data_IF_259607546490
#
_entry.id   IF_259607546490
#
_cell.length_a   1.000
_cell.length_b   1.000
_cell.length_c   1.000
_cell.angle_alpha   90.00
_cell.angle_beta   90.00
_cell.angle_gamma   90.00
#
_symmetry.space_group_name_H-M   'P 1'
#
loop_
_entity.id
_entity.type
_entity.pdbx_description
1 polymer ?
#
# COMPACT_ATOMS: atom_id res chain seq x y z
N UNK A 1 -7.81 -16.46 -15.02
CA UNK A 1 -6.73 -15.60 -14.31
C UNK A 1 -6.76 -15.47 -13.13
N UNK A 2 -5.96 -15.08 -11.82
CA UNK A 2 -6.45 -15.04 -10.44
C UNK A 2 -6.32 -13.69 -9.88
N UNK A 3 -7.05 -12.98 -9.13
CA UNK A 3 -6.99 -11.92 -9.01
C UNK A 3 -7.20 -11.87 -7.15
N UNK A 4 -6.36 -10.97 -6.88
CA UNK A 4 -5.95 -10.96 -5.44
C UNK A 4 -5.94 -9.36 -5.08
N UNK A 5 -6.55 -9.21 -3.78
CA UNK A 5 -6.38 -7.71 -2.99
C UNK A 5 -5.86 -8.06 -1.41
N UNK A 6 -4.92 -7.30 -1.62
CA UNK A 6 -4.36 -7.47 0.12
C UNK A 6 -4.84 -5.88 0.70
N UNK A 7 -5.66 -5.88 1.62
CA UNK A 7 -6.06 -4.94 2.48
C UNK A 7 -4.59 -4.81 3.70
N UNK A 8 -3.69 -4.31 3.31
CA UNK A 8 -3.49 -3.80 5.11
C UNK A 8 -3.73 -3.02 5.68
N UNK A 9 -4.96 -3.57 6.59
CA UNK A 9 -4.93 -2.63 8.04
C UNK A 9 -4.64 -2.26 9.27
N UNK A 10 -3.59 -2.99 9.29
CA UNK A 10 -2.66 -2.80 10.72
C UNK A 10 -1.72 -1.97 10.60
N UNK A 11 -1.14 -0.72 11.53
CA UNK A 11 0.02 0.22 11.61
C UNK A 11 1.11 -0.68 11.97
N UNK A 12 1.22 -1.88 11.65
CA UNK A 12 2.44 -2.92 12.21
C UNK A 12 3.36 -3.10 10.91
N UNK A 13 4.48 -2.42 11.10
CA UNK A 13 5.10 -2.36 9.75
C UNK A 13 6.11 -4.19 9.22
N UNK A 14 6.03 -4.45 9.91
CA UNK A 14 6.85 -6.21 10.08
C UNK A 14 5.59 -7.06 9.06
N UNK A 15 4.21 -6.49 9.36
CA UNK A 15 2.99 -7.49 9.16
C UNK A 15 2.79 -6.68 7.70
N UNK A 16 3.00 -5.97 7.43
CA UNK A 16 3.02 -4.86 6.06
C UNK A 16 3.75 -5.08 4.99
N UNK A 17 5.34 -5.67 5.80
CA UNK A 17 6.23 -6.22 5.05
C UNK A 17 5.79 -7.12 4.01
N UNK A 18 4.88 -8.61 4.87
CA UNK A 18 4.52 -9.42 4.39
C UNK A 18 3.31 -9.39 3.27
N UNK A 19 2.62 -8.30 3.46
CA UNK A 19 1.96 -8.20 2.04
C UNK A 19 2.67 -8.05 0.59
N UNK A 20 3.37 -6.69 1.34
CA UNK A 20 4.19 -6.88 0.16
C UNK A 20 5.07 -7.52 -0.86
N UNK A 21 5.72 -8.55 0.51
CA UNK A 21 6.33 -10.25 -0.26
C UNK A 21 5.23 -10.66 -1.04
N UNK A 22 4.22 -11.33 -0.25
CA UNK A 22 3.35 -12.13 -1.47
C UNK A 22 3.10 -11.34 -2.29
N UNK A 23 2.48 -10.27 -2.14
CA UNK A 23 2.19 -9.35 -3.92
C UNK A 23 3.10 -9.43 -4.58
N UNK A 24 4.32 -9.43 -4.32
CA UNK A 24 5.39 -8.93 -5.23
C UNK A 24 5.76 -10.77 -5.93
N UNK A 25 5.38 -12.09 -4.89
CA UNK A 25 5.25 -13.64 -5.19
C UNK A 25 4.02 -13.46 -6.33
N UNK A 26 3.07 -12.76 -6.07
CA UNK A 26 1.96 -13.56 -7.03
C UNK A 26 1.78 -12.63 -7.90
N UNK A 27 2.40 -11.48 -8.18
CA UNK A 27 2.58 -10.67 -9.56
C UNK A 27 3.73 -11.37 -10.38
N UNK A 28 4.74 -11.93 -9.49
CA UNK A 28 5.67 -13.00 -10.26
C UNK A 28 4.75 -14.04 -11.28
N UNK A 29 3.86 -14.61 -10.48
CA UNK A 29 3.00 -15.71 -10.79
C UNK A 29 2.27 -15.50 -11.92
N UNK A 30 2.31 -14.55 -12.49
CA UNK A 30 1.78 -13.91 -13.25
C UNK A 30 0.05 -13.91 -12.74
N UNK A 31 -0.26 -13.25 -11.44
CA UNK A 31 -2.06 -13.25 -10.86
C UNK A 31 -1.73 -11.67 -10.87
N UNK A 32 -3.27 -11.14 -10.98
CA UNK A 32 -3.91 -9.98 -11.14
C UNK A 32 -3.38 -9.11 -9.66
N UNK A 33 -2.52 -8.11 -9.17
CA UNK A 33 -2.59 -7.80 -7.72
C UNK A 33 -2.97 -6.71 -7.75
N UNK A 34 -3.30 -6.24 -6.02
CA UNK A 34 -3.34 -4.56 -5.74
C UNK A 34 -3.65 -5.26 -4.34
N UNK A 35 -2.55 -3.99 -3.87
CA UNK A 35 -2.61 -3.28 -2.45
C UNK A 35 -3.19 -2.12 -2.29
N UNK A 36 -4.07 -2.12 -1.12
CA UNK A 36 -4.58 -0.93 -0.44
C UNK A 36 -4.27 -0.85 1.14
N UNK A 37 -3.33 0.68 1.38
CA UNK A 37 -3.02 1.07 2.67
C UNK A 37 -4.81 1.73 3.28
N UNK A 38 -4.77 0.61 3.99
CA UNK A 38 -6.24 1.18 5.31
C UNK A 38 -5.90 1.22 6.48
N UNK A 39 -6.72 1.98 6.85
CA UNK A 39 -6.88 1.84 8.82
C UNK A 39 -5.47 2.14 9.11
N UNK A 40 -5.15 1.52 9.98
CA UNK A 40 -3.57 2.29 10.87
C UNK A 40 -2.61 2.31 9.75
N UNK A 41 -2.35 1.25 8.82
CA UNK A 41 -1.09 0.85 7.90
C UNK A 41 -1.19 2.31 7.08
N UNK A 42 -2.52 3.49 6.73
CA UNK A 42 -1.62 4.53 6.46
C UNK A 42 -0.50 5.49 6.87
N UNK A 43 0.10 5.23 7.79
CA UNK A 43 1.06 5.91 8.37
C UNK A 43 2.09 5.27 7.94
N UNK A 44 2.67 4.14 7.12
CA UNK A 44 2.98 3.33 7.20
C UNK A 44 4.06 3.53 5.82
N UNK A 45 3.55 4.74 5.20
CA UNK A 45 3.41 4.99 3.48
C UNK A 45 4.44 5.89 3.53
N UNK A 46 4.58 7.15 4.48
CA UNK A 46 6.04 7.92 4.60
C UNK A 46 7.00 7.19 5.16
N UNK A 47 6.84 5.99 6.26
CA UNK A 47 7.48 5.40 6.93
C UNK A 47 8.68 4.47 5.44
N UNK A 48 8.13 4.26 4.37
CA UNK A 48 8.47 2.97 3.77
C UNK A 48 9.07 4.12 2.42
N UNK A 49 8.78 5.23 2.19
CA UNK A 49 9.58 6.76 2.00
C UNK A 49 10.15 7.06 1.86
N UNK A 50 10.39 6.84 3.05
CA UNK A 50 11.97 8.07 4.33
C UNK A 50 12.39 6.71 4.12
N UNK A 51 12.70 5.38 4.56
CA UNK A 51 13.27 3.98 4.29
C UNK A 51 13.80 3.84 2.81
N UNK A 52 13.61 4.16 1.98
CA UNK A 52 13.59 3.63 0.52
C UNK A 52 13.42 2.15 0.42
N UNK A 53 12.47 2.18 0.67
CA UNK A 53 12.03 0.43 1.08
C UNK A 53 11.97 -0.26 -0.11
N UNK A 54 13.15 -1.17 -0.05
CA UNK A 54 13.04 -2.49 -1.47
C UNK A 54 11.74 -2.74 -1.84
N UNK A 55 10.94 -3.56 -0.96
CA UNK A 55 9.70 -4.12 -1.70
C UNK A 55 8.72 -2.89 -1.60
N UNK A 56 8.78 -1.91 -0.99
CA UNK A 56 7.83 -1.23 -1.33
C UNK A 56 7.90 -0.64 -2.63
N UNK A 57 9.59 0.14 -3.16
CA UNK A 57 9.54 0.29 -4.11
C UNK A 57 9.36 -0.37 -5.02
N UNK A 58 9.27 -1.53 -5.46
CA UNK A 58 9.02 -2.32 -6.28
C UNK A 58 7.75 -2.74 -6.20
N UNK A 59 7.25 -2.58 -4.96
CA UNK A 59 5.45 -2.70 -5.53
C UNK A 59 4.84 -1.55 -5.73
N UNK A 60 5.41 0.11 -5.83
CA UNK A 60 5.28 0.88 -6.66
C UNK A 60 5.63 0.67 -7.83
N UNK A 61 6.95 0.59 -8.79
CA UNK A 61 7.21 0.31 -9.89
C UNK A 61 6.49 -1.12 -10.83
N UNK A 62 5.99 -1.99 -10.24
CA UNK A 62 4.84 -2.94 -11.01
C UNK A 62 3.60 -2.09 -10.62
N UNK A 63 3.39 -1.05 -10.74
CA UNK A 63 2.15 -0.82 -10.25
C UNK A 63 1.07 -1.62 -9.50
N UNK A 64 1.36 -2.15 -8.37
CA UNK A 64 0.93 -2.85 -7.51
C UNK A 64 0.16 -2.45 -6.57
N UNK A 65 0.25 -0.90 -6.44
CA UNK A 65 -0.63 -0.22 -4.93
C UNK A 65 -1.38 0.49 -5.15
N UNK A 66 -2.82 0.29 -5.25
CA UNK A 66 -3.86 0.74 -5.82
C UNK A 66 -4.30 2.19 -5.40
N UNK A 67 -3.96 2.31 -3.85
CA UNK A 67 -3.53 3.27 -3.36
C UNK A 67 -3.79 3.55 -2.10
N UNK A 68 -4.09 4.76 -1.19
CA UNK A 68 -4.32 4.79 0.30
C UNK A 68 -5.93 5.52 0.66
N UNK A 69 -6.09 4.86 1.37
CA UNK A 69 -7.39 5.59 2.29
C UNK A 69 -7.37 6.64 1.92
N UNK A 70 -8.29 7.76 2.10
CA UNK A 70 -7.99 9.14 1.88
C UNK A 70 -9.11 9.50 3.50
N UNK A 71 -10.16 8.76 3.77
CA UNK A 71 -10.35 8.67 4.99
C UNK A 71 -9.45 8.69 5.97
N UNK A 72 -9.06 7.59 6.50
CA UNK A 72 -7.84 6.93 7.05
C UNK A 72 -6.75 7.66 7.41
N UNK A 73 -6.44 8.45 5.99
CA UNK A 73 -5.12 9.39 6.15
C UNK A 73 -5.27 10.70 6.65
N UNK A 74 -7.03 11.39 6.57
CA UNK A 74 -7.22 12.38 7.12
C UNK A 74 -7.14 12.43 8.91
N UNK A 75 -8.40 10.89 9.16
CA UNK A 75 -8.96 10.69 10.31
C UNK A 75 -7.18 10.46 11.34
N UNK A 76 -6.14 9.92 10.55
CA UNK A 76 -4.79 9.72 11.27
C UNK A 76 -3.85 10.93 10.87
N UNK A 77 -3.90 11.95 10.31
CA UNK A 77 -3.18 12.85 9.95
C UNK A 77 -1.94 13.18 9.26
N UNK A 78 -1.84 11.94 8.49
CA UNK A 78 -0.95 11.43 7.20
C UNK A 78 -1.39 11.88 6.15
N UNK A 79 -2.35 12.90 5.86
CA UNK A 79 -2.89 12.90 4.59
C UNK A 79 -1.79 13.97 3.22
N UNK A 80 -1.70 15.06 4.00
CA UNK A 80 -0.59 15.05 2.78
C UNK A 80 0.61 14.81 2.94
N UNK A 81 1.55 13.85 3.65
CA UNK A 81 2.21 12.61 3.72
C UNK A 81 1.96 12.24 2.01
N UNK A 82 0.84 11.66 2.42
CA UNK A 82 0.12 10.83 1.88
C UNK A 82 0.43 10.94 0.14
N UNK A 83 -0.16 12.26 0.12
CA UNK A 83 -0.33 12.55 -1.19
C UNK A 83 0.85 13.46 -1.96
N UNK A 84 1.98 13.66 -0.72
CA UNK A 84 3.16 13.68 -1.38
C UNK A 84 3.96 12.65 -1.87
N UNK A 85 3.63 11.35 -1.88
CA UNK A 85 3.76 9.89 -2.09
C UNK A 85 3.74 9.97 -3.53
N UNK A 86 2.75 10.20 -4.03
CA UNK A 86 2.46 10.29 -5.36
C UNK A 86 1.34 9.23 -5.53
N UNK A 87 0.69 8.23 -4.27
CA UNK A 87 0.05 7.35 -4.56
C UNK A 87 -1.51 7.70 -4.41
N UNK A 88 -2.40 6.97 -5.14
CA UNK A 88 -3.77 7.60 -5.85
C UNK A 88 -4.42 7.64 -4.39
N UNK A 89 -4.87 8.76 -3.90
CA UNK A 89 -5.67 8.78 -2.48
C UNK A 89 -7.12 8.17 -2.86
N UNK A 90 -7.57 6.93 -2.43
CA UNK A 90 -9.27 6.39 -2.82
C UNK A 90 -10.05 7.02 -1.92
N UNK A 91 -11.10 7.45 -2.73
CA UNK A 91 -12.00 7.65 -1.95
C UNK A 91 -12.87 7.28 -2.09
N UNK A 92 -13.36 6.41 -2.70
CA UNK A 92 -14.47 5.71 -2.75
C UNK A 92 -14.31 4.26 -2.73
N UNK A 93 -15.20 3.21 -2.59
CA UNK A 93 -15.07 1.55 -2.09
C UNK A 93 -15.31 1.10 -2.74
N UNK A 94 -15.60 1.16 -4.17
CA UNK A 94 -16.03 0.54 -5.71
C UNK A 94 -14.85 0.17 -6.08
#
# INVERSE_FOLDING_TARGET
MKKILFYGMTGEKMCFQHILLNALDCHAEGMEVKIIFEGASVKLVSVFEEENNPLYQKAKENDLIQGVCLACSKVMGVYEKNLASGLAMLSDMS
#
